data_IF_620655078300
#
_entry.id   IF_620655078300
#
_cell.length_a   1.000
_cell.length_b   1.000
_cell.length_c   1.000
_cell.angle_alpha   90.00
_cell.angle_beta   90.00
_cell.angle_gamma   90.00
#
_symmetry.space_group_name_H-M   'P 1'
#
loop_
_entity.id
_entity.type
_entity.pdbx_description
1 polymer ?
#
# COMPACT_ATOMS: atom_id res chain seq x y z
N UNK A 1 -0.16 19.77 -3.01
CA UNK A 1 0.86 19.31 -1.73
C UNK A 1 0.26 17.77 -1.91
N UNK A 2 1.26 16.42 -1.55
CA UNK A 2 1.03 15.53 -0.81
C UNK A 2 1.46 15.14 0.73
N UNK A 3 0.74 14.85 1.45
CA UNK A 3 0.76 13.76 2.46
C UNK A 3 0.68 12.69 2.56
N UNK A 4 1.74 11.61 2.65
CA UNK A 4 1.52 10.28 3.40
C UNK A 4 1.83 9.69 4.34
N UNK A 5 1.09 9.16 5.13
CA UNK A 5 1.22 8.59 6.81
C UNK A 5 0.50 7.17 6.83
N UNK A 6 1.50 6.11 7.36
CA UNK A 6 0.98 4.74 7.51
C UNK A 6 1.44 4.47 8.53
N UNK A 7 0.84 2.92 9.13
CA UNK A 7 0.49 2.22 10.21
C UNK A 7 1.30 0.77 9.43
N UNK A 8 2.80 0.40 9.61
CA UNK A 8 3.26 -0.79 9.73
C UNK A 8 2.36 -2.11 10.45
N UNK A 9 1.84 -3.13 9.59
CA UNK A 9 0.41 -3.63 10.33
C UNK A 9 1.09 -4.97 10.94
N UNK A 10 0.99 -5.46 12.58
CA UNK A 10 1.02 -6.44 13.04
C UNK A 10 2.17 -5.76 14.48
N UNK A 11 2.76 -4.92 14.28
CA UNK A 11 3.70 -4.46 15.28
C UNK A 11 2.98 -4.03 16.35
N UNK A 12 1.43 -3.90 17.04
CA UNK A 12 0.75 -3.84 18.49
C UNK A 12 -0.03 -5.42 18.18
N UNK A 13 -0.67 -5.42 19.30
CA UNK A 13 -1.14 -6.73 19.93
C UNK A 13 -2.57 -6.23 18.91
N UNK A 14 -3.38 -5.85 18.93
CA UNK A 14 -4.38 -5.60 18.12
C UNK A 14 -4.50 -4.44 17.32
N UNK A 15 -4.70 -5.39 15.75
CA UNK A 15 -4.02 -4.08 14.46
C UNK A 15 -5.42 -3.26 14.32
N UNK A 16 -6.28 -3.55 14.98
CA UNK A 16 -7.32 -2.41 14.89
C UNK A 16 -7.05 -1.21 15.65
N UNK A 17 -6.03 -1.18 16.51
CA UNK A 17 -5.28 -0.11 17.07
C UNK A 17 -5.12 0.38 16.52
N UNK A 18 -4.18 -0.24 15.56
CA UNK A 18 -3.29 0.59 14.83
C UNK A 18 -4.13 1.35 13.25
N UNK A 19 -5.02 0.67 12.92
CA UNK A 19 -5.94 1.27 12.20
C UNK A 19 -6.76 2.14 12.57
N UNK A 20 -7.29 2.31 14.06
CA UNK A 20 -7.94 3.44 14.40
C UNK A 20 -7.13 4.60 14.46
N UNK A 21 -6.04 4.22 15.04
CA UNK A 21 -4.88 5.36 15.11
C UNK A 21 -5.04 6.25 13.83
N UNK A 22 -4.44 5.26 12.56
CA UNK A 22 -3.74 6.33 11.56
C UNK A 22 -5.36 6.68 10.84
N UNK A 23 -6.62 6.04 10.76
CA UNK A 23 -7.94 6.29 10.38
C UNK A 23 -8.00 7.85 10.90
N UNK A 24 -7.73 7.98 12.58
CA UNK A 24 -8.12 9.09 13.19
C UNK A 24 -7.01 10.44 12.68
N UNK A 25 -5.81 9.71 12.62
CA UNK A 25 -4.86 11.01 12.32
C UNK A 25 -5.02 11.64 10.74
N UNK A 26 -5.57 10.52 9.65
CA UNK A 26 -5.48 10.74 8.43
C UNK A 26 -6.83 11.83 8.42
N UNK A 27 -8.07 11.37 9.28
CA UNK A 27 -9.16 12.23 9.30
C UNK A 27 -8.67 14.03 9.61
N UNK A 28 -7.81 13.92 10.93
CA UNK A 28 -7.60 15.49 11.44
C UNK A 28 -6.72 15.89 10.51
N UNK A 29 -5.98 15.24 9.84
CA UNK A 29 -4.78 15.77 8.74
C UNK A 29 -5.45 16.28 7.04
N UNK A 30 -6.92 15.56 6.93
CA UNK A 30 -7.63 16.26 5.79
C UNK A 30 -8.56 17.17 6.47
N UNK A 31 -8.88 17.02 7.51
CA UNK A 31 -9.35 18.70 8.34
C UNK A 31 -8.70 19.87 8.46
N UNK A 32 -7.20 19.76 8.82
CA UNK A 32 -6.39 21.25 9.29
C UNK A 32 -5.86 20.91 8.07
N UNK A 33 -5.59 20.57 7.36
CA UNK A 33 -5.08 20.81 5.65
C UNK A 33 -5.96 20.26 4.26
N UNK A 34 -6.76 20.76 4.63
CA UNK A 34 -7.80 20.72 3.49
C UNK A 34 -7.34 21.01 1.97
N UNK A 35 -6.23 21.38 1.70
CA UNK A 35 -5.47 21.59 0.33
C UNK A 35 -4.56 20.89 0.24
N UNK A 36 -4.12 19.79 0.91
CA UNK A 36 -3.68 18.85 0.67
C UNK A 36 -4.28 17.68 0.39
N UNK A 37 -3.66 16.79 -0.88
CA UNK A 37 -4.15 15.35 -0.86
C UNK A 37 -3.37 14.03 0.43
N UNK A 38 -4.21 13.55 0.94
CA UNK A 38 -3.86 12.82 2.09
C UNK A 38 -3.86 11.25 2.10
N UNK A 39 -2.99 10.78 2.08
CA UNK A 39 -2.87 9.09 1.63
C UNK A 39 -2.43 8.34 2.69
N UNK A 40 -3.11 7.44 3.19
CA UNK A 40 -2.45 5.90 3.62
C UNK A 40 -2.48 5.20 3.25
N UNK A 41 -0.42 4.39 3.78
CA UNK A 41 0.08 3.09 3.38
C UNK A 41 -0.34 2.35 4.90
N UNK A 42 -1.29 1.30 4.69
CA UNK A 42 -1.08 0.48 5.68
C UNK A 42 -0.33 -0.99 5.27
N UNK A 43 0.77 -1.27 4.91
CA UNK A 43 1.68 -2.40 4.64
C UNK A 43 1.80 -3.17 6.26
N UNK A 44 1.30 -4.68 5.74
CA UNK A 44 1.14 -5.67 6.70
C UNK A 44 3.09 -5.64 6.51
N UNK A 45 3.27 -6.40 8.01
CA UNK A 45 4.53 -7.13 8.06
C UNK A 45 4.98 -8.33 7.26
N UNK A 46 6.17 -8.12 7.18
CA UNK A 46 6.82 -9.13 5.77
C UNK A 46 8.15 -10.02 6.40
N UNK A 47 8.44 -11.08 6.46
CA UNK A 47 9.79 -11.53 6.49
C UNK A 47 10.86 -10.67 5.94
N UNK A 48 11.79 -10.14 7.21
CA UNK A 48 13.34 -8.90 6.86
C UNK A 48 13.99 -9.60 7.81
N UNK A 49 15.19 -9.17 7.53
CA UNK A 49 16.16 -9.21 8.49
C UNK A 49 15.88 -9.02 9.74
N UNK A 50 15.95 -10.12 10.62
CA UNK A 50 16.12 -9.73 12.12
C UNK A 50 14.93 -11.19 12.95
N UNK A 51 14.19 -11.71 11.83
CA UNK A 51 13.20 -12.46 12.44
C UNK A 51 12.40 -12.35 13.29
N UNK A 52 11.84 -11.25 13.49
CA UNK A 52 10.64 -10.45 14.33
C UNK A 52 9.40 -11.06 13.53
N UNK A 53 8.62 -11.58 14.18
CA UNK A 53 7.26 -12.33 14.34
C UNK A 53 6.27 -10.93 14.20
N UNK A 54 5.12 -10.63 14.08
CA UNK A 54 3.97 -10.48 14.21
C UNK A 54 3.03 -10.21 15.37
N UNK A 55 3.31 -9.69 16.14
CA UNK A 55 2.62 -9.82 17.57
C UNK A 55 0.44 -10.50 16.72
N UNK A 56 0.19 -9.41 16.37
CA UNK A 56 -1.02 -9.94 15.78
C UNK A 56 -1.08 -9.87 14.15
N UNK A 57 -1.19 -10.69 13.35
CA UNK A 57 -0.69 -11.13 12.15
C UNK A 57 -2.08 -10.69 11.26
N UNK A 58 -2.23 -9.55 10.49
CA UNK A 58 -3.10 -9.37 9.61
C UNK A 58 -3.63 -10.54 8.37
N UNK A 59 -4.16 -10.98 8.10
CA UNK A 59 -5.07 -11.85 7.36
C UNK A 59 -6.03 -11.33 6.49
N UNK A 60 -5.81 -11.77 5.44
CA UNK A 60 -6.38 -11.03 4.07
C UNK A 60 -7.61 -10.66 4.02
N UNK A 61 -8.18 -11.62 4.58
CA UNK A 61 -9.97 -11.01 5.13
C UNK A 61 -9.49 -9.82 6.21
N UNK A 62 -9.32 -9.45 7.08
CA UNK A 62 -9.10 -8.45 8.18
C UNK A 62 -8.45 -7.20 7.13
N UNK A 63 -7.05 -7.26 6.48
CA UNK A 63 -6.70 -6.34 5.66
C UNK A 63 -7.53 -5.86 3.93
N UNK A 64 -8.77 -6.70 3.83
CA UNK A 64 -9.48 -6.60 2.68
C UNK A 64 -11.01 -5.80 3.81
N UNK A 65 -11.48 -6.19 4.77
CA UNK A 65 -11.66 -5.66 5.54
C UNK A 65 -11.84 -4.00 5.72
N UNK A 66 -10.23 -3.70 6.13
CA UNK A 66 -9.52 -2.59 7.28
C UNK A 66 -9.76 -1.58 5.61
N UNK A 67 -9.45 -2.23 3.88
CA UNK A 67 -9.40 -1.11 3.09
C UNK A 67 -10.84 -0.81 2.60
N UNK A 68 -11.43 -1.77 2.96
CA UNK A 68 -13.13 -1.34 2.86
C UNK A 68 -13.46 -0.21 3.76
N UNK A 69 -13.02 -0.40 5.01
CA UNK A 69 -13.38 0.66 5.99
C UNK A 69 -13.05 1.88 6.01
N UNK A 70 -11.71 2.00 5.73
CA UNK A 70 -11.06 3.32 5.24
C UNK A 70 -11.15 4.04 4.31
N UNK A 71 -11.95 3.16 2.90
CA UNK A 71 -12.90 3.80 2.05
C UNK A 71 -13.84 4.34 2.19
N UNK A 72 -14.81 3.36 3.05
CA UNK A 72 -16.13 3.69 3.50
C UNK A 72 -16.09 4.70 4.75
N UNK A 73 -15.33 5.52 5.46
CA UNK A 73 -15.00 6.27 6.32
C UNK A 73 -14.32 7.37 6.20
N UNK A 74 -13.49 7.06 5.47
CA UNK A 74 -13.16 8.57 4.36
C UNK A 74 -12.91 8.75 2.62
N UNK A 75 -14.01 8.86 2.24
CA UNK A 75 -14.16 8.87 0.81
C UNK A 75 -13.17 9.11 -0.04
N UNK A 76 -12.14 10.51 0.59
CA UNK A 76 -11.57 11.44 -0.54
C UNK A 76 -10.07 11.07 0.31
N UNK A 77 -9.64 9.61 0.78
CA UNK A 77 -8.37 9.22 1.39
C UNK A 77 -8.13 8.90 0.00
N UNK A 78 -6.26 8.72 -0.05
CA UNK A 78 -5.62 8.21 -1.05
C UNK A 78 -4.90 6.60 -0.21
N UNK A 79 -5.46 5.26 -0.71
CA UNK A 79 -5.45 4.38 -0.28
C UNK A 79 -3.81 3.54 -1.10
N UNK A 80 -2.77 3.62 0.04
CA UNK A 80 -1.45 3.02 -1.08
C UNK A 80 -1.73 1.49 -1.10
N UNK A 81 -0.92 0.59 -2.48
CA UNK A 81 -0.95 -1.01 -2.12
C UNK A 81 0.50 -0.99 -2.77
N UNK A 82 1.52 -1.91 -2.05
CA UNK A 82 2.54 -2.03 -2.24
C UNK A 82 2.49 -3.20 -2.85
N UNK A 83 3.67 -3.76 -3.67
CA UNK A 83 4.09 -5.18 -3.50
C UNK A 83 4.76 -6.22 -2.79
N UNK A 84 4.32 -5.87 -1.21
CA UNK A 84 4.30 -6.37 -0.05
C UNK A 84 3.09 -7.47 -0.25
N UNK A 85 2.55 -7.25 -0.95
CA UNK A 85 0.89 -8.01 -1.26
C UNK A 85 1.03 -8.63 -2.13
N UNK A 86 0.43 -10.29 -2.43
CA UNK A 86 0.89 -10.99 -3.54
C UNK A 86 0.12 -10.35 -4.67
N UNK A 87 -0.12 -10.99 -5.79
CA UNK A 87 -0.95 -10.47 -6.72
C UNK A 87 -2.13 -10.62 -7.00
N UNK A 88 -2.86 -11.77 -6.74
CA UNK A 88 -4.11 -11.82 -7.01
C UNK A 88 -5.12 -11.27 -5.58
N UNK A 89 -4.34 -10.47 -4.22
CA UNK A 89 -4.62 -10.49 -3.56
C UNK A 89 -4.54 -8.31 -4.06
N UNK A 90 -3.46 -7.99 -4.38
CA UNK A 90 -3.51 -6.92 -4.88
C UNK A 90 -4.95 -6.88 -6.06
N UNK A 91 -4.84 -7.49 -7.10
CA UNK A 91 -5.77 -7.59 -8.04
C UNK A 91 -6.93 -7.98 -7.27
N UNK A 92 -7.56 -8.36 -6.36
CA UNK A 92 -9.08 -7.99 -5.90
C UNK A 92 -9.27 -7.19 -4.95
N UNK A 93 -7.87 -6.04 -4.48
CA UNK A 93 -8.17 -4.87 -3.60
C UNK A 93 -8.18 -3.98 -4.41
N UNK A 94 -8.11 -3.59 -5.71
CA UNK A 94 -8.13 -2.35 -6.61
C UNK A 94 -9.37 -2.21 -6.81
N UNK A 95 -10.72 -3.00 -6.98
CA UNK A 95 -12.16 -2.54 -7.38
C UNK A 95 -12.72 -1.72 -5.54
N UNK A 96 -11.58 -2.54 -4.55
CA UNK A 96 -12.48 -1.77 -3.43
C UNK A 96 -11.91 -0.70 -2.49
N UNK A 97 -11.25 -0.36 -2.94
CA UNK A 97 -11.02 1.59 -3.05
C UNK A 97 -9.28 1.68 -2.62
N UNK A 98 -8.46 1.09 -2.80
CA UNK A 98 -7.35 1.18 -3.47
C UNK A 98 -6.89 2.13 -4.84
N UNK A 99 -5.92 3.09 -4.45
CA UNK A 99 -6.27 4.40 -5.36
C UNK A 99 -4.91 4.66 -6.21
N UNK A 100 -3.33 3.91 -5.39
CA UNK A 100 -2.00 4.15 -5.80
C UNK A 100 -1.45 2.89 -5.60
N UNK A 101 -0.74 2.41 -6.69
CA UNK A 101 -0.50 1.05 -6.35
C UNK A 101 1.02 1.03 -6.96
N UNK A 102 2.15 0.64 -6.08
CA UNK A 102 3.58 0.31 -6.39
C UNK A 102 3.97 -1.03 -7.66
N UNK A 103 4.67 -0.89 -8.50
CA UNK A 103 4.87 -1.61 -9.84
C UNK A 103 6.21 -2.03 -10.08
N UNK A 104 6.66 -2.95 -10.34
CA UNK A 104 8.25 -3.60 -10.31
C UNK A 104 9.23 -2.97 -9.00
N UNK A 105 8.79 -3.04 -8.10
CA UNK A 105 9.52 -2.63 -7.02
C UNK A 105 11.03 -3.12 -6.54
N UNK A 106 12.26 -2.34 -6.57
CA UNK A 106 13.35 -2.80 -6.03
C UNK A 106 13.41 -2.72 -4.33
N UNK A 107 13.46 -3.75 -3.68
CA UNK A 107 14.04 -3.54 -2.59
C UNK A 107 15.22 -2.97 -1.56
N UNK A 108 16.11 -3.69 -2.50
CA UNK A 108 17.20 -2.91 -2.42
C UNK A 108 18.01 -2.12 -2.50
N UNK A 109 18.81 -1.39 -1.81
CA UNK A 109 19.76 -0.41 -2.30
C UNK A 109 20.27 -0.23 -3.33
N UNK A 110 19.92 0.32 -4.18
CA UNK A 110 20.79 0.19 -5.61
C UNK A 110 20.16 -0.44 -6.78
N UNK A 111 18.91 -1.28 -6.68
CA UNK A 111 18.41 -2.56 -7.29
C UNK A 111 17.71 -1.94 -8.58
N UNK A 112 17.60 -0.57 -8.80
CA UNK A 112 16.84 0.05 -10.29
C UNK A 112 18.19 -0.12 -11.14
N UNK A 113 19.46 -0.02 -10.42
CA UNK A 113 20.85 1.01 -11.22
C UNK A 113 21.98 -0.61 -11.26
N UNK A 114 21.39 -1.51 -10.86
CA UNK A 114 22.67 -2.69 -10.40
C UNK A 114 22.00 -3.78 -9.59
N UNK A 115 22.17 -5.42 -9.90
CA UNK A 115 22.23 -6.08 -8.68
C UNK A 115 22.59 -6.07 -7.98
N UNK A 116 22.08 -5.58 -6.77
CA UNK A 116 23.10 -4.95 -5.57
C UNK A 116 22.75 -6.48 -4.52
N UNK A 117 24.40 -6.51 -3.77
CA UNK A 117 24.62 -8.04 -2.98
C UNK A 117 23.80 -7.00 -1.61
N UNK A 118 23.16 -6.01 -1.51
CA UNK A 118 22.20 -5.88 -0.24
C UNK A 118 21.47 -6.34 -0.01
N UNK A 119 20.87 -6.57 1.41
CA UNK A 119 19.81 -7.53 1.79
C UNK A 119 18.42 -6.67 1.56
N UNK A 120 17.31 -7.09 0.84
CA UNK A 120 16.33 -6.05 0.61
C UNK A 120 15.86 -6.45 2.25
N UNK A 121 15.04 -4.95 1.89
CA UNK A 121 14.18 -4.29 3.26
C UNK A 121 12.73 -5.32 3.87
N UNK A 122 12.50 -6.01 2.65
CA UNK A 122 11.36 -6.99 2.72
C UNK A 122 11.74 -7.58 1.62
N UNK A 123 10.77 -9.25 1.74
CA UNK A 123 10.46 -9.80 0.52
C UNK A 123 9.10 -9.32 -0.20
N UNK A 124 9.68 -9.37 -1.62
CA UNK A 124 8.51 -8.96 -2.07
C UNK A 124 7.50 -9.78 -2.64
N UNK A 125 6.06 -9.96 -3.15
CA UNK A 125 4.98 -11.18 -3.16
C UNK A 125 4.89 -10.91 -4.57
N UNK A 126 5.04 -9.73 -4.87
CA UNK A 126 4.44 -9.66 -6.33
C UNK A 126 5.45 -8.99 -7.07
N UNK A 127 6.20 -10.00 -8.24
CA UNK A 127 7.26 -9.61 -9.37
C UNK A 127 6.82 -9.42 -10.46
N UNK A 128 5.40 -9.18 -10.65
CA UNK A 128 5.52 -8.97 -12.04
C UNK A 128 5.43 -7.70 -12.39
N UNK A 129 6.26 -7.58 -13.55
CA UNK A 129 6.94 -6.04 -14.38
C UNK A 129 5.99 -4.75 -14.29
N UNK A 130 6.15 -3.53 -14.46
CA UNK A 130 5.02 -2.59 -14.03
C UNK A 130 4.34 -2.68 -15.82
N UNK A 131 4.76 -3.25 -16.90
CA UNK A 131 4.10 -3.58 -17.91
C UNK A 131 2.91 -4.60 -17.92
N UNK A 132 3.08 -5.78 -16.99
CA UNK A 132 2.39 -7.35 -16.72
C UNK A 132 1.20 -6.55 -15.82
N UNK A 133 1.88 -5.48 -14.75
CA UNK A 133 1.02 -5.07 -14.03
C UNK A 133 -0.15 -4.09 -14.51
N UNK A 134 0.29 -3.38 -15.90
CA UNK A 134 -0.81 -2.33 -16.38
C UNK A 134 -1.63 -3.16 -17.04
N UNK A 135 -1.09 -4.73 -17.84
CA UNK A 135 -1.40 -5.61 -18.52
C UNK A 135 -2.93 -5.86 -17.89
N UNK A 136 -2.36 -6.05 -16.66
CA UNK A 136 -3.01 -7.10 -15.64
C UNK A 136 -4.96 -5.55 -15.08
N UNK A 137 -4.12 -4.83 -14.87
CA UNK A 137 -5.55 -3.46 -14.66
C UNK A 137 -6.33 -3.50 -15.37
N UNK A 138 -5.73 -2.98 -16.76
CA UNK A 138 -6.51 -2.82 -17.94
C UNK A 138 -7.15 -4.23 -18.45
N UNK A 139 -6.59 -5.31 -18.42
CA UNK A 139 -7.63 -6.53 -18.58
C UNK A 139 -8.98 -6.58 -17.63
N UNK A 140 -8.92 -5.96 -16.39
CA UNK A 140 -9.81 -5.63 -15.35
C UNK A 140 -11.16 -4.60 -15.47
N UNK A 141 -10.67 -3.81 -16.32
CA UNK A 141 -10.95 -2.55 -16.58
C UNK A 141 -10.83 -1.01 -16.21
N UNK A 142 -9.67 -1.42 -15.63
CA UNK A 142 -8.91 0.06 -14.72
C UNK A 142 -7.97 0.38 -16.30
N UNK A 143 -7.62 1.75 -15.94
CA UNK A 143 -6.27 2.43 -16.59
C UNK A 143 -5.67 3.14 -15.75
N UNK A 144 -4.32 2.25 -15.99
CA UNK A 144 -3.21 3.05 -14.97
C UNK A 144 -2.32 4.13 -15.54
N UNK A 145 -2.26 4.85 -14.72
CA UNK A 145 -2.14 6.09 -14.70
C UNK A 145 -0.50 6.23 -13.91
N UNK A 146 0.52 6.85 -14.74
CA UNK A 146 1.54 6.62 -14.51
C UNK A 146 2.05 8.30 -14.15
N UNK A 147 1.79 9.34 -14.53
CA UNK A 147 1.97 10.85 -14.60
C UNK A 147 0.53 11.54 -14.60
N UNK A 148 -0.17 12.23 -13.40
CA UNK A 148 -1.30 12.71 -13.20
C UNK A 148 -1.41 14.51 -13.67
N UNK A 149 -0.10 15.16 -14.16
CA UNK A 149 0.64 16.55 -14.16
C UNK A 149 1.02 16.92 -15.42
N UNK A 150 1.21 15.73 -16.48
CA UNK A 150 1.36 15.79 -17.90
C UNK A 150 0.52 16.34 -18.51
N UNK A 151 -0.56 16.52 -19.02
CA UNK A 151 -1.55 16.60 -20.17
C UNK A 151 -0.40 16.52 -21.50
N UNK A 152 -0.09 15.47 -22.51
CA UNK A 152 0.44 15.01 -23.62
C UNK A 152 1.21 16.46 -24.40
#
# INVERSE_FOLDING_TARGET
RRLGIGALLGLHDDWRAEALSVAAHARELMHRWWRAEVSVAVPRLRPAAGDYEPLDPVDDRSFTQLICALRLFLPDLGISLSTREPAFLRDALVPLGVTNLSAGSHTEPGGYASQSEAEPQFEISDTRSPAEFAAALRANGYDPVWKDWTRI
#
